data_IF_029119481562
#
_entry.id   IF_029119481562
#
_cell.length_a   1.000
_cell.length_b   1.000
_cell.length_c   1.000
_cell.angle_alpha   90.00
_cell.angle_beta   90.00
_cell.angle_gamma   90.00
#
_symmetry.space_group_name_H-M   'P 1'
#
loop_
_entity.id
_entity.type
_entity.pdbx_description
1 polymer ?
#
# COMPACT_ATOMS: atom_id res chain seq x y z
N UNK A 1 3.49 -15.06 14.91
CA UNK A 1 3.31 -13.77 13.88
C UNK A 1 1.96 -13.85 14.18
N UNK A 2 1.42 -12.07 13.96
CA UNK A 2 -0.25 -11.27 13.97
C UNK A 2 -0.44 -11.41 12.49
N UNK A 3 -1.61 -11.72 11.87
CA UNK A 3 -1.92 -11.67 10.45
C UNK A 3 -2.37 -9.70 10.67
N UNK A 4 -2.43 -8.88 9.63
CA UNK A 4 -2.30 -7.99 9.64
C UNK A 4 -4.39 -7.99 9.03
N UNK A 5 -5.02 -6.82 9.35
CA UNK A 5 -6.35 -6.91 8.70
C UNK A 5 -6.45 -5.32 8.36
N UNK A 6 -7.61 -4.98 7.28
CA UNK A 6 -7.95 -4.16 6.92
C UNK A 6 -7.85 -2.68 8.03
N UNK A 7 -8.05 -2.96 9.35
CA UNK A 7 -8.97 -1.82 9.92
C UNK A 7 -7.25 -1.30 10.49
N UNK A 8 -6.05 -2.19 10.18
CA UNK A 8 -4.34 -1.88 11.01
C UNK A 8 -4.08 -0.71 9.74
N UNK A 9 -4.87 -0.49 8.60
CA UNK A 9 -4.31 0.25 8.06
C UNK A 9 -5.36 1.79 7.20
N UNK A 10 -4.14 3.04 7.04
CA UNK A 10 -5.18 4.42 6.85
C UNK A 10 -5.07 4.17 4.97
N UNK A 11 -5.61 4.55 4.34
CA UNK A 11 -5.27 4.86 3.05
C UNK A 11 -5.81 6.16 2.60
N UNK A 12 -4.72 6.92 2.34
CA UNK A 12 -4.97 8.41 1.21
C UNK A 12 -4.47 8.40 -0.38
N UNK A 13 -5.77 8.26 -0.77
CA UNK A 13 -5.62 8.53 -1.99
C UNK A 13 -5.41 10.04 -2.89
N UNK A 14 -4.28 10.65 -3.24
CA UNK A 14 -3.66 11.55 -4.06
C UNK A 14 -3.85 11.15 -5.30
N UNK A 15 -3.50 12.31 -5.74
CA UNK A 15 -3.48 12.93 -7.54
C UNK A 15 -2.60 11.83 -8.47
N UNK A 16 -1.31 11.68 -7.91
CA UNK A 16 0.03 10.99 -8.47
C UNK A 16 -0.14 9.22 -7.46
N UNK A 17 -0.46 9.47 -6.37
CA UNK A 17 -0.17 7.97 -6.15
C UNK A 17 -1.17 8.08 -4.62
N UNK A 18 -1.14 6.32 -4.35
CA UNK A 18 -1.45 5.98 -3.21
C UNK A 18 -1.05 5.69 -1.90
N UNK A 19 -1.14 6.72 -0.74
CA UNK A 19 -0.40 6.56 0.63
C UNK A 19 -1.33 5.27 1.45
N UNK A 20 -0.06 4.00 1.86
CA UNK A 20 -1.05 3.30 2.88
C UNK A 20 -0.26 3.01 4.15
N UNK A 21 -0.59 3.46 5.24
CA UNK A 21 -0.09 3.79 6.62
C UNK A 21 -0.28 2.21 7.34
N UNK A 22 0.31 1.56 7.63
CA UNK A 22 0.15 0.19 8.74
C UNK A 22 0.41 1.14 9.85
N UNK A 23 -0.43 1.40 10.38
CA UNK A 23 -0.63 1.98 12.03
C UNK A 23 0.34 1.03 13.01
N UNK A 24 0.27 0.12 13.23
CA UNK A 24 1.52 -0.67 14.19
C UNK A 24 2.80 -0.37 14.49
N UNK A 25 3.35 -0.15 13.13
CA UNK A 25 4.47 0.22 13.27
C UNK A 25 4.76 1.59 12.33
N UNK A 26 3.83 2.45 12.39
CA UNK A 26 4.23 3.83 11.23
C UNK A 26 4.74 3.90 10.35
N UNK A 27 4.50 2.58 9.43
CA UNK A 27 4.90 2.43 8.39
C UNK A 27 4.20 2.57 6.94
N UNK A 28 5.10 3.55 5.90
CA UNK A 28 4.00 4.36 5.16
C UNK A 28 4.55 3.80 3.19
N UNK A 29 3.73 3.07 3.20
CA UNK A 29 3.42 2.62 1.89
C UNK A 29 3.39 2.87 0.55
N UNK A 30 4.01 3.76 -0.79
CA UNK A 30 3.50 4.57 -1.72
C UNK A 30 3.71 3.92 -3.14
N UNK A 31 2.28 3.74 -3.30
CA UNK A 31 2.26 3.38 -4.66
C UNK A 31 1.70 4.53 -6.05
N UNK A 32 2.79 4.01 -6.61
CA UNK A 32 2.52 5.59 -8.02
C UNK A 32 1.03 5.22 -9.12
N UNK A 33 0.63 6.20 -9.42
CA UNK A 33 -0.25 5.74 -10.08
C UNK A 33 0.52 5.83 -11.53
N UNK A 34 -0.48 4.69 -12.27
CA UNK A 34 0.02 4.77 -13.79
C UNK A 34 -0.76 5.71 -14.80
N UNK A 35 0.08 6.21 -15.37
CA UNK A 35 -0.70 7.46 -16.00
C UNK A 35 -0.65 6.85 -18.02
N UNK A 36 -0.11 6.04 -18.10
CA UNK A 36 -0.23 5.08 -19.44
C UNK A 36 -1.38 4.21 -19.64
N UNK A 37 -2.83 4.46 -20.44
CA UNK A 37 -3.51 2.90 -20.48
C UNK A 37 -2.89 1.58 -21.00
N UNK A 38 -1.57 1.84 -21.60
CA UNK A 38 -1.13 0.12 -21.81
C UNK A 38 -0.53 0.19 -20.46
N UNK A 39 0.27 0.54 -20.17
CA UNK A 39 0.78 0.20 -18.64
C UNK A 39 -0.64 -0.34 -17.54
N UNK A 40 -1.49 0.62 -17.84
CA UNK A 40 -2.91 0.34 -16.73
C UNK A 40 -3.37 -1.14 -16.75
N UNK A 41 -3.72 -1.26 -18.42
CA UNK A 41 -4.49 -2.64 -18.84
C UNK A 41 -3.31 -3.67 -18.65
N UNK A 42 -2.04 -3.66 -18.03
CA UNK A 42 -0.87 -4.33 -18.32
C UNK A 42 -0.69 -5.17 -16.73
N UNK A 43 -0.21 -4.16 -16.12
CA UNK A 43 0.41 -3.89 -14.54
C UNK A 43 -1.20 -3.30 -13.47
N UNK A 44 -2.12 -2.81 -14.53
CA UNK A 44 -3.21 -2.08 -12.95
C UNK A 44 -2.88 -1.02 -12.89
N UNK A 45 -3.56 -0.03 -11.97
CA UNK A 45 -3.27 1.54 -11.79
C UNK A 45 -2.48 1.99 -11.23
N UNK A 46 -1.76 0.98 -10.38
CA UNK A 46 -0.89 1.17 -9.34
C UNK A 46 0.45 0.62 -9.86
N UNK A 47 1.93 1.40 -9.26
CA UNK A 47 3.24 0.60 -9.32
C UNK A 47 2.50 -0.63 -8.39
N UNK A 48 3.46 -1.78 -9.35
CA UNK A 48 3.47 -2.56 -8.50
C UNK A 48 4.68 -2.76 -6.53
N UNK A 49 5.69 -2.30 -7.16
CA UNK A 49 6.32 -1.69 -6.24
C UNK A 49 6.05 -0.04 -5.42
N UNK A 50 5.77 -0.57 -4.06
CA UNK A 50 5.72 0.19 -2.96
C UNK A 50 7.07 1.05 -2.62
N UNK A 51 7.33 2.57 -2.62
CA UNK A 51 8.36 3.16 -1.96
C UNK A 51 7.94 3.16 -0.37
N UNK A 52 8.63 2.29 0.20
CA UNK A 52 8.36 1.70 1.87
C UNK A 52 9.14 3.14 2.62
N UNK A 53 8.55 3.77 3.37
CA UNK A 53 9.19 4.59 4.56
C UNK A 53 8.69 3.68 5.85
N UNK A 54 9.86 2.54 6.61
CA UNK A 54 8.94 2.70 7.81
C UNK A 54 9.40 3.84 9.06
N UNK A 55 8.54 3.70 9.74
CA UNK A 55 8.53 4.71 10.89
C UNK A 55 9.24 4.50 12.20
N UNK A 56 8.11 3.43 13.06
CA UNK A 56 8.85 3.79 14.69
C UNK A 56 9.70 2.43 14.78
N UNK A 57 9.29 1.41 14.07
CA UNK A 57 10.26 0.05 14.37
C UNK A 57 11.10 -0.20 13.62
N UNK A 58 11.83 0.84 12.09
CA UNK A 58 12.37 -0.03 10.69
C UNK A 58 12.02 -1.38 10.18
N UNK A 59 10.57 -1.97 10.81
CA UNK A 59 10.07 -2.91 9.91
C UNK A 59 8.54 -3.02 10.37
N UNK A 60 7.90 -4.07 10.51
CA UNK A 60 6.46 -4.13 10.53
C UNK A 60 6.02 -4.75 12.16
N UNK A 61 6.87 -4.77 13.06
CA UNK A 61 7.02 -5.72 14.37
C UNK A 61 6.69 -7.14 14.03
N UNK A 62 5.50 -7.40 15.43
CA UNK A 62 5.20 -8.64 14.89
C UNK A 62 4.70 -9.22 13.78
N UNK A 63 4.21 -8.68 12.49
CA UNK A 63 4.11 -8.56 11.68
C UNK A 63 4.44 -9.48 10.10
N UNK A 64 4.40 -10.17 9.43
CA UNK A 64 5.27 -10.40 8.24
C UNK A 64 4.86 -9.80 7.26
N UNK A 65 5.81 -8.89 7.19
CA UNK A 65 6.23 -8.09 5.84
C UNK A 65 5.14 -8.07 4.51
N UNK A 66 5.63 -9.24 4.15
CA UNK A 66 5.14 -9.39 3.04
C UNK A 66 3.85 -9.64 3.09
N UNK A 67 3.14 -9.80 4.37
CA UNK A 67 1.00 -10.04 4.34
C UNK A 67 1.18 -8.51 4.81
N UNK A 68 2.07 -7.95 5.55
CA UNK A 68 1.70 -5.98 5.33
C UNK A 68 1.60 -5.87 4.09
N UNK A 69 2.87 -5.90 3.32
CA UNK A 69 2.69 -5.54 2.01
C UNK A 69 1.70 -5.38 1.07
N UNK A 70 1.28 -6.89 1.19
CA UNK A 70 0.49 -7.22 0.35
C UNK A 70 -1.13 -7.03 0.28
N UNK A 71 -1.78 -7.08 1.64
CA UNK A 71 -2.19 -6.18 2.49
C UNK A 71 -2.63 -4.75 1.48
N UNK A 72 -1.35 -3.99 1.80
CA UNK A 72 -1.26 -2.51 1.87
C UNK A 72 -1.77 -2.50 0.32
N UNK A 73 -0.89 -2.89 -0.59
CA UNK A 73 -1.39 -3.01 -1.93
C UNK A 73 -2.94 -2.89 -2.53
N UNK A 74 -3.18 -4.13 -1.85
CA UNK A 74 -4.85 -4.52 -2.28
C UNK A 74 -5.75 -3.48 -1.69
N UNK A 75 -5.48 -2.50 -0.49
CA UNK A 75 -6.35 -1.65 0.14
C UNK A 75 -5.96 -0.69 -1.03
N UNK A 76 -5.01 0.07 -1.26
CA UNK A 76 -4.57 0.89 -2.53
C UNK A 76 -5.21 0.87 -3.82
N UNK A 77 -5.39 -0.48 -3.99
CA UNK A 77 -6.31 -0.95 -5.67
C UNK A 77 -7.55 -0.76 -5.23
N UNK A 78 -7.93 -1.06 -4.22
CA UNK A 78 -9.43 -0.89 -4.24
C UNK A 78 -9.96 0.61 -4.38
N UNK A 79 -8.70 1.35 -3.56
CA UNK A 79 -9.19 3.01 -3.68
C UNK A 79 -9.55 3.94 -4.56
N UNK A 80 -8.71 2.83 -5.98
CA UNK A 80 -8.84 3.39 -7.06
C UNK A 80 -9.67 3.11 -8.37
N UNK A 81 -10.08 1.78 -8.09
CA UNK A 81 -10.68 1.07 -8.20
C UNK A 81 -12.82 1.22 -8.54
N UNK A 82 -12.96 1.76 -7.00
CA UNK A 82 -13.85 2.08 -5.95
C UNK A 82 -14.74 3.46 -6.38
N UNK A 83 -13.91 3.79 -7.42
CA UNK A 83 -14.05 5.79 -7.34
C UNK A 83 -14.49 5.70 -9.02
#
# INVERSE_FOLDING_TARGET
>A
MKRPTPSDFTVEAKEAHVSVIFKPSDSHYNFGRLADPEDIARYGPLSRSSNVRHGKTGDTGEYPENEVAQMAYTLAVKAVTTT
#
